data_IF_889778736834
#
_entry.id   IF_889778736834
#
_cell.length_a   1.000
_cell.length_b   1.000
_cell.length_c   1.000
_cell.angle_alpha   90.00
_cell.angle_beta   90.00
_cell.angle_gamma   90.00
#
_symmetry.space_group_name_H-M   'P 1'
#
loop_
_entity.id
_entity.type
_entity.pdbx_description
1 polymer ?
#
# COMPACT_ATOMS: atom_id res chain seq x y z
N UNK A 1 -16.91 -9.57 32.48
CA UNK A 1 -16.57 -8.88 31.12
C UNK A 1 -16.51 -10.08 30.37
N UNK A 2 -17.18 -9.93 29.09
CA UNK A 2 -17.12 -11.61 27.88
C UNK A 2 -15.86 -11.23 27.11
N UNK A 3 -14.45 -11.88 27.85
CA UNK A 3 -14.02 -12.24 26.39
C UNK A 3 -13.93 -11.91 25.14
N UNK A 4 -13.53 -11.22 24.22
CA UNK A 4 -13.87 -11.19 22.92
C UNK A 4 -12.34 -12.14 22.29
N UNK A 5 -12.58 -13.30 21.59
CA UNK A 5 -11.37 -13.20 20.66
C UNK A 5 -11.47 -13.43 19.30
N UNK A 6 -10.68 -12.46 18.53
CA UNK A 6 -10.27 -12.13 17.65
C UNK A 6 -9.38 -13.54 16.83
N UNK A 7 -10.03 -14.70 16.08
CA UNK A 7 -9.36 -15.71 15.37
C UNK A 7 -8.70 -15.08 14.80
N UNK A 8 -7.92 -14.43 14.73
CA UNK A 8 -6.02 -13.84 14.10
C UNK A 8 -4.65 -14.00 14.71
N UNK A 9 -3.83 -15.11 14.37
CA UNK A 9 -2.87 -14.86 14.76
C UNK A 9 -1.92 -14.40 13.90
N UNK A 10 -1.34 -13.51 14.08
CA UNK A 10 -0.35 -12.94 12.85
C UNK A 10 1.11 -13.94 12.96
N UNK A 11 2.06 -13.63 11.61
CA UNK A 11 2.94 -14.30 11.78
C UNK A 11 4.15 -13.32 11.98
N UNK A 12 5.62 -13.71 12.19
CA UNK A 12 6.21 -12.72 13.38
C UNK A 12 6.48 -11.70 12.78
N UNK A 13 6.45 -11.17 11.31
CA UNK A 13 6.72 -10.01 10.41
C UNK A 13 5.54 -9.21 10.06
N UNK A 14 4.44 -10.16 11.09
CA UNK A 14 2.91 -9.17 11.01
C UNK A 14 3.29 -8.75 11.93
N UNK A 15 3.21 -9.58 13.67
CA UNK A 15 3.12 -9.11 14.69
C UNK A 15 4.43 -7.68 14.69
N UNK A 16 5.80 -7.60 14.05
CA UNK A 16 6.36 -6.90 14.04
C UNK A 16 5.70 -5.31 13.51
N UNK A 17 5.11 -5.42 12.15
CA UNK A 17 4.43 -4.63 11.70
C UNK A 17 3.25 -3.83 12.27
N UNK A 18 2.59 -4.94 13.26
CA UNK A 18 1.27 -4.38 14.26
C UNK A 18 2.17 -3.28 14.98
N UNK A 19 3.01 -3.96 16.12
CA UNK A 19 3.91 -2.87 16.81
C UNK A 19 4.45 -1.58 16.28
N UNK A 20 5.52 -2.15 14.85
CA UNK A 20 5.25 -0.35 14.47
C UNK A 20 3.81 0.49 14.00
N UNK A 21 2.80 -0.08 13.46
CA UNK A 21 1.95 0.84 12.94
C UNK A 21 1.76 0.94 14.67
N UNK A 22 1.79 0.82 15.68
CA UNK A 22 0.87 1.51 17.02
C UNK A 22 2.30 2.75 17.22
N UNK A 23 3.67 3.08 16.85
CA UNK A 23 4.45 3.61 17.18
C UNK A 23 4.09 4.76 16.19
N UNK A 24 4.24 4.48 14.95
CA UNK A 24 4.83 5.51 13.97
C UNK A 24 3.05 5.82 13.47
N UNK A 25 3.34 7.13 12.92
CA UNK A 25 1.66 8.00 12.45
C UNK A 25 1.53 7.57 10.68
N UNK A 26 2.86 7.31 10.54
CA UNK A 26 2.59 7.19 9.21
C UNK A 26 3.39 5.80 8.65
N UNK A 27 3.47 5.12 7.99
CA UNK A 27 3.93 3.62 7.30
C UNK A 27 4.04 3.26 5.77
N UNK A 28 5.25 3.34 4.96
CA UNK A 28 4.93 2.55 3.66
C UNK A 28 5.57 1.22 3.87
N UNK A 29 5.24 0.34 3.52
CA UNK A 29 5.80 -0.98 3.73
C UNK A 29 5.13 -1.97 2.23
N UNK A 30 6.83 -2.03 1.90
CA UNK A 30 7.02 -2.70 0.41
C UNK A 30 6.78 -4.25 0.39
N UNK A 31 5.94 -5.27 -0.61
CA UNK A 31 5.60 -6.16 0.34
C UNK A 31 5.32 -7.48 -0.58
N UNK A 32 6.46 -8.23 -0.91
CA UNK A 32 6.04 -9.68 -1.99
C UNK A 32 4.47 -10.09 -1.98
N UNK A 33 4.17 -10.50 -3.17
CA UNK A 33 3.04 -11.13 -3.41
C UNK A 33 2.83 -12.65 -2.59
N UNK A 34 1.78 -12.91 -2.10
CA UNK A 34 1.21 -13.70 -0.35
C UNK A 34 2.03 -13.71 0.69
N UNK A 35 2.86 -12.61 0.96
CA UNK A 35 2.71 -11.59 2.42
C UNK A 35 1.73 -11.82 3.29
N UNK A 36 0.84 -12.08 2.95
CA UNK A 36 -0.47 -11.56 3.84
C UNK A 36 -0.74 -10.12 4.32
N UNK A 37 -0.66 -8.96 3.52
CA UNK A 37 -0.67 -7.56 3.03
C UNK A 37 -2.39 -7.38 3.76
N UNK A 38 -3.58 -7.87 2.91
CA UNK A 38 -4.49 -7.92 3.29
C UNK A 38 -4.98 -8.17 4.82
N UNK A 39 -5.02 -9.27 5.01
CA UNK A 39 -4.80 -10.37 6.56
C UNK A 39 -4.65 -8.81 8.09
N UNK A 40 -3.10 -8.70 7.20
CA UNK A 40 -3.04 -8.09 8.49
C UNK A 40 -3.15 -6.20 8.14
N UNK A 41 -3.41 -6.22 7.06
CA UNK A 41 -4.10 -4.75 7.35
C UNK A 41 -5.49 -4.62 7.70
N UNK A 42 -6.44 -5.56 7.36
CA UNK A 42 -7.92 -5.69 8.41
C UNK A 42 -7.79 -5.66 9.70
N UNK A 43 -6.71 -6.32 9.67
CA UNK A 43 -6.63 -6.87 11.55
C UNK A 43 -6.33 -5.73 12.01
N UNK A 44 -5.12 -4.31 11.74
CA UNK A 44 -4.92 -3.76 11.90
C UNK A 44 -5.97 -2.78 12.11
N UNK A 45 -6.45 -2.49 11.19
CA UNK A 45 -7.80 -1.67 10.99
C UNK A 45 -9.01 -2.14 12.00
N UNK A 46 -9.71 -3.29 12.21
CA UNK A 46 -10.18 -3.88 13.25
C UNK A 46 -9.71 -3.30 14.84
N UNK A 47 -8.44 -3.67 15.26
CA UNK A 47 -8.00 -3.45 16.19
C UNK A 47 -8.02 -1.98 16.69
N UNK A 48 -7.36 -0.79 15.81
CA UNK A 48 -7.40 0.27 15.99
C UNK A 48 -9.13 0.49 16.17
N UNK A 49 -9.86 0.24 15.37
CA UNK A 49 -11.38 0.63 15.29
C UNK A 49 -12.03 -0.02 16.78
N UNK A 50 -11.55 -0.62 17.75
CA UNK A 50 -11.49 -1.31 18.69
C UNK A 50 -10.84 -0.40 19.81
N UNK A 51 -9.61 -0.13 19.94
CA UNK A 51 -8.76 0.70 20.77
C UNK A 51 -9.08 2.07 21.03
N UNK A 52 -9.27 2.58 19.43
CA UNK A 52 -9.29 3.90 19.69
C UNK A 52 -10.13 4.74 20.66
N UNK A 53 -9.31 5.79 21.22
CA UNK A 53 -10.28 6.61 21.94
C UNK A 53 -11.05 7.67 21.83
N UNK A 54 -10.69 7.86 20.88
CA UNK A 54 -11.57 9.37 19.76
C UNK A 54 -12.42 8.64 19.85
N UNK A 55 -14.22 9.20 20.33
CA UNK A 55 -15.80 8.31 20.01
C UNK A 55 -15.85 8.01 18.47
N UNK A 56 -16.94 7.51 18.32
CA UNK A 56 -16.93 7.17 17.17
C UNK A 56 -15.38 7.04 15.77
N UNK A 57 -14.76 6.55 15.85
CA UNK A 57 -13.58 6.25 15.14
C UNK A 57 -13.88 6.00 13.82
N UNK A 58 -13.18 6.88 12.77
CA UNK A 58 -13.03 6.27 11.38
C UNK A 58 -12.33 5.80 10.71
N UNK A 59 -12.42 4.02 10.18
CA UNK A 59 -11.12 3.51 10.00
C UNK A 59 -11.07 3.08 8.60
N UNK A 60 -10.50 2.96 7.61
CA UNK A 60 -10.72 3.07 5.99
C UNK A 60 -9.66 1.64 5.27
N UNK A 61 -10.60 0.84 5.02
CA UNK A 61 -9.44 0.16 4.10
C UNK A 61 -9.78 0.67 2.23
N UNK A 62 -8.79 1.03 2.09
CA UNK A 62 -8.93 1.57 0.71
C UNK A 62 -8.18 0.61 -0.57
N UNK A 63 -8.33 0.46 -1.53
CA UNK A 63 -7.98 -0.64 -2.52
C UNK A 63 -8.25 0.78 -3.61
N UNK A 64 -7.53 0.19 -4.96
CA UNK A 64 -7.39 1.19 -6.56
C UNK A 64 -9.02 1.17 -7.35
N UNK A 65 -9.58 -0.23 -6.37
CA UNK A 65 -10.79 -0.25 -6.94
C UNK A 65 -12.09 -0.57 -6.39
N UNK A 66 -13.50 -0.27 -5.97
CA UNK A 66 -14.48 -0.73 -4.81
C UNK A 66 -14.36 -2.23 -5.10
N UNK A 67 -14.59 -2.76 -6.53
CA UNK A 67 -14.53 -4.32 -6.65
C UNK A 67 -13.38 -4.82 -6.22
N UNK A 68 -11.92 -4.43 -6.12
CA UNK A 68 -11.16 -5.16 -5.51
C UNK A 68 -11.29 -4.84 -4.00
N UNK A 69 -11.81 -3.79 -3.37
CA UNK A 69 -11.91 -3.98 -1.97
C UNK A 69 -12.87 -5.24 -1.17
N UNK A 70 -14.40 -5.01 -2.19
CA UNK A 70 -15.00 -5.76 -1.85
C UNK A 70 -14.72 -7.88 -2.14
N UNK A 71 -13.84 -7.67 -3.22
CA UNK A 71 -13.29 -9.13 -3.35
C UNK A 71 -12.27 -9.67 -2.52
N UNK A 72 -11.34 -8.80 -2.27
CA UNK A 72 -9.89 -9.03 -0.77
C UNK A 72 -10.18 -8.70 0.08
N UNK A 73 -10.66 -7.72 0.42
CA UNK A 73 -11.02 -7.50 2.00
C UNK A 73 -12.42 -8.06 2.57
N UNK A 74 -13.63 -7.59 2.06
CA UNK A 74 -14.82 -7.47 2.63
C UNK A 74 -14.45 -8.92 3.17
N UNK A 75 -15.02 -10.18 2.79
CA UNK A 75 -14.93 -11.85 3.37
C UNK A 75 -13.48 -11.66 4.79
N UNK A 76 -12.67 -11.35 4.77
CA UNK A 76 -11.90 -10.92 6.06
C UNK A 76 -12.36 -10.15 6.78
N UNK A 77 -12.66 -9.00 6.51
CA UNK A 77 -13.64 -8.15 7.78
C UNK A 77 -14.49 -9.06 8.36
N UNK A 78 -15.87 -9.51 7.29
CA UNK A 78 -16.91 -10.40 7.94
C UNK A 78 -16.36 -11.74 9.08
N UNK A 79 -15.14 -12.12 8.98
CA UNK A 79 -14.90 -13.01 9.08
C UNK A 79 -14.08 -12.68 10.96
N UNK A 80 -13.08 -11.92 10.83
CA UNK A 80 -12.58 -11.36 11.91
C UNK A 80 -13.99 -10.30 12.92
N UNK A 81 -14.16 -9.06 12.26
CA UNK A 81 -15.36 -8.53 12.62
C UNK A 81 -16.77 -9.33 13.31
N UNK A 82 -16.93 -10.15 12.88
CA UNK A 82 -17.56 -11.07 13.07
C UNK A 82 -17.89 -11.80 13.94
N UNK A 83 -16.69 -11.98 14.92
CA UNK A 83 -16.58 -12.49 16.80
C UNK A 83 -17.27 -10.92 17.16
N UNK A 84 -17.56 -10.27 17.02
CA UNK A 84 -17.75 -9.02 17.78
C UNK A 84 -19.32 -8.71 17.78
N UNK A 85 -19.77 -9.12 19.42
CA UNK A 85 -21.05 -8.88 19.40
C UNK A 85 -21.46 -7.76 19.31
N UNK A 86 -22.66 -7.90 18.32
CA UNK A 86 -22.89 -6.64 18.23
C UNK A 86 -22.49 -5.70 16.88
N UNK A 87 -21.30 -6.43 16.20
CA UNK A 87 -20.82 -5.90 14.76
C UNK A 87 -22.23 -5.58 13.90
N UNK A 88 -22.43 -4.95 12.87
CA UNK A 88 -23.23 -4.82 12.06
C UNK A 88 -22.81 -4.23 10.72
N UNK A 89 -23.16 -5.27 9.68
CA UNK A 89 -22.36 -5.64 8.31
C UNK A 89 -23.34 -4.46 7.27
N UNK A 90 -23.00 -4.13 6.18
CA UNK A 90 -24.01 -3.02 5.32
C UNK A 90 -22.97 -3.48 3.99
N UNK A 91 -23.63 -4.77 3.72
CA UNK A 91 -22.86 -5.08 2.08
C UNK A 91 -22.92 -4.19 0.85
N UNK A 92 -24.15 -3.11 1.00
CA UNK A 92 -23.65 -2.24 -0.17
C UNK A 92 -23.03 -1.15 0.17
N UNK A 93 -22.31 -0.69 1.41
CA UNK A 93 -21.52 0.01 1.19
C UNK A 93 -20.16 -0.10 2.19
N UNK A 94 -20.26 -1.66 2.13
CA UNK A 94 -19.06 -2.57 2.50
C UNK A 94 -18.73 -1.68 3.78
N UNK A 95 -19.51 -1.42 4.69
CA UNK A 95 -19.40 -0.79 6.04
C UNK A 95 -19.35 -2.06 7.54
N UNK A 96 -18.72 -2.12 8.58
CA UNK A 96 -18.82 -2.49 9.25
C UNK A 96 -18.90 -1.61 10.83
N UNK A 97 -19.82 -1.29 11.36
CA UNK A 97 -20.68 -0.59 12.60
C UNK A 97 -20.38 -1.23 13.75
N UNK A 98 -19.02 -1.23 14.46
CA UNK A 98 -19.18 -1.52 15.47
C UNK A 98 -19.61 -1.09 17.04
N UNK A 99 -20.13 -2.05 18.11
CA UNK A 99 -20.32 -1.53 19.38
C UNK A 99 -20.49 -0.60 20.14
N UNK A 100 -18.67 -0.09 19.87
CA UNK A 100 -18.35 1.17 20.69
C UNK A 100 -19.14 2.85 19.43
N UNK A 101 -19.64 1.68 18.39
CA UNK A 101 -19.65 3.59 17.92
C UNK A 101 -18.96 3.72 16.42
N UNK A 102 -17.79 2.72 16.54
CA UNK A 102 -16.63 2.95 15.46
C UNK A 102 -17.44 2.30 14.20
N UNK A 103 -16.29 2.49 13.33
CA UNK A 103 -16.99 2.08 11.93
C UNK A 103 -15.76 1.75 11.02
N UNK A 104 -15.83 0.93 10.33
CA UNK A 104 -14.76 0.53 9.28
C UNK A 104 -15.66 0.15 7.67
N UNK A 105 -14.36 0.89 6.89
CA UNK A 105 -15.57 0.70 5.64
C UNK A 105 -14.41 0.85 4.44
N UNK A 106 -14.37 -0.04 3.63
CA UNK A 106 -13.99 -0.55 2.46
C UNK A 106 -14.33 0.46 0.96
N UNK A 107 -13.34 1.07 0.75
CA UNK A 107 -13.28 2.53 0.03
C UNK A 107 -12.45 2.08 -1.30
N UNK A 108 -13.07 2.13 -3.08
CA UNK A 108 -12.44 2.23 -3.97
C UNK A 108 -11.66 4.00 -4.04
N UNK A 109 -10.20 3.63 -4.53
CA UNK A 109 -9.73 4.88 -5.07
C UNK A 109 -10.01 5.50 -6.59
N UNK A 110 -10.57 5.03 -7.64
CA UNK A 110 -11.12 5.26 -8.54
C UNK A 110 -12.20 6.36 -9.28
N UNK A 111 -12.67 6.70 -7.95
CA UNK A 111 -13.40 7.91 -8.19
C UNK A 111 -12.90 8.59 -6.81
N UNK A 112 -11.68 9.31 -6.63
CA UNK A 112 -11.37 10.33 -5.38
C UNK A 112 -12.07 11.36 -5.30
N UNK A 113 -12.63 12.54 -5.76
CA UNK A 113 -13.65 12.96 -5.69
C UNK A 113 -15.06 12.63 -4.43
N UNK A 114 -15.28 11.31 -4.34
CA UNK A 114 -16.74 10.98 -3.95
C UNK A 114 -16.08 10.30 -2.24
N UNK A 115 -15.10 10.45 -2.26
CA UNK A 115 -14.04 10.49 -0.72
C UNK A 115 -14.12 11.91 -0.18
N UNK A 116 -14.39 12.88 -0.63
CA UNK A 116 -14.22 14.37 -0.02
C UNK A 116 -14.98 14.31 1.23
N UNK A 117 -14.82 14.95 2.26
CA UNK A 117 -15.64 15.60 3.21
C UNK A 117 -15.78 14.24 4.36
N UNK A 118 -14.82 13.02 4.22
CA UNK A 118 -15.00 12.38 4.96
C UNK A 118 -13.66 12.76 6.02
N UNK A 119 -13.86 12.33 7.51
CA UNK A 119 -12.96 12.45 8.19
C UNK A 119 -12.71 10.65 8.45
N UNK A 120 -10.93 10.32 9.01
CA UNK A 120 -10.50 9.29 9.27
C UNK A 120 -9.39 9.72 10.69
N UNK A 121 -9.91 8.40 11.04
CA UNK A 121 -8.20 8.06 12.27
C UNK A 121 -7.36 7.40 12.00
N UNK A 122 -8.24 6.29 10.99
CA UNK A 122 -6.74 5.20 10.49
C UNK A 122 -7.33 5.39 8.86
N UNK A 123 -6.24 5.41 7.77
CA UNK A 123 -6.40 4.68 6.55
C UNK A 123 -5.36 3.88 6.27
N UNK A 124 -6.17 2.86 5.68
CA UNK A 124 -4.80 1.81 5.27
C UNK A 124 -4.76 1.60 3.52
N UNK A 125 -4.10 2.04 3.02
CA UNK A 125 -3.91 2.01 1.11
C UNK A 125 -3.39 0.78 0.59
N UNK A 126 -4.22 -0.38 0.20
CA UNK A 126 -3.50 -1.43 -0.22
C UNK A 126 -3.30 -1.30 -1.73
N UNK A 127 -2.14 -2.07 -2.21
CA UNK A 127 -2.17 -1.89 -3.65
C UNK A 127 -1.79 -0.06 -4.22
N UNK A 128 -0.92 0.40 -3.23
CA UNK A 128 -0.73 1.95 -3.49
C UNK A 128 -0.22 1.99 -5.29
N UNK A 129 0.41 1.45 -5.53
CA UNK A 129 1.01 1.60 -7.27
C UNK A 129 0.14 1.64 -8.07
N UNK A 130 -1.33 1.28 -7.75
CA UNK A 130 -2.12 0.84 -8.64
C UNK A 130 -3.16 2.32 -8.30
N UNK A 131 -2.48 3.69 -7.56
CA UNK A 131 -3.80 4.75 -7.00
C UNK A 131 -3.79 5.91 -7.84
N UNK A 132 -4.43 6.51 -7.75
CA UNK A 132 -4.59 7.68 -8.23
C UNK A 132 -3.06 8.50 -7.36
N UNK A 133 -2.19 9.16 -8.09
CA UNK A 133 -0.94 9.97 -7.23
C UNK A 133 -1.28 11.06 -6.17
N UNK A 134 -2.92 11.62 -6.67
CA UNK A 134 -3.76 12.69 -6.02
C UNK A 134 -4.63 12.82 -4.80
N UNK A 135 -4.39 11.12 -4.62
CA UNK A 135 -5.42 10.69 -3.65
C UNK A 135 -5.14 10.90 -2.11
N UNK A 136 -3.80 10.87 -2.13
CA UNK A 136 -3.40 10.59 -0.76
C UNK A 136 -3.43 12.28 -0.29
N UNK A 137 -2.44 13.10 -1.11
CA UNK A 137 -2.05 14.60 -0.90
C UNK A 137 -3.52 15.29 -0.66
N UNK A 138 -4.64 15.07 -1.68
CA UNK A 138 -5.58 16.37 -1.56
C UNK A 138 -7.18 15.48 -0.71
N UNK A 139 -6.79 14.51 -0.62
CA UNK A 139 -7.98 13.67 0.02
C UNK A 139 -8.05 13.14 1.27
N UNK A 140 -7.00 11.80 1.30
CA UNK A 140 -6.77 11.22 2.88
C UNK A 140 -5.74 12.26 3.61
N UNK A 141 -5.05 12.52 3.09
CA UNK A 141 -4.12 13.70 4.33
C UNK A 141 -4.85 14.77 4.84
N UNK A 142 -6.00 15.24 4.10
CA UNK A 142 -7.22 16.33 4.65
C UNK A 142 -8.04 15.87 5.63
N UNK A 143 -8.53 14.16 5.18
CA UNK A 143 -9.58 13.38 5.65
C UNK A 143 -8.91 13.09 7.31
N UNK A 144 -7.42 12.91 7.62
CA UNK A 144 -6.91 12.42 8.09
C UNK A 144 -6.07 13.73 9.99
N UNK A 145 -6.62 14.75 9.20
CA UNK A 145 -5.70 15.58 9.47
C UNK A 145 -6.37 16.53 10.90
N UNK A 146 -7.81 16.62 11.01
CA UNK A 146 -8.70 17.19 12.20
C UNK A 146 -8.99 16.23 13.09
N UNK A 147 -8.49 14.71 13.58
CA UNK A 147 -8.16 14.30 14.04
C UNK A 147 -6.68 13.28 14.78
N UNK A 148 -5.94 13.65 13.73
CA UNK A 148 -4.53 13.69 13.85
C UNK A 148 -4.08 11.75 13.71
N UNK A 149 -5.27 11.51 12.44
CA UNK A 149 -5.13 9.75 12.02
C UNK A 149 -3.96 9.71 11.64
N UNK A 150 -3.72 8.06 11.36
CA UNK A 150 -2.73 7.43 10.79
C UNK A 150 -3.03 7.41 9.71
N UNK A 151 -1.62 6.59 8.75
CA UNK A 151 -2.10 5.79 7.20
C UNK A 151 -1.08 4.77 7.63
N UNK A 152 -1.39 3.84 6.98
CA UNK A 152 -0.06 2.45 6.17
C UNK A 152 -0.21 2.79 4.82
N UNK A 153 0.65 2.77 4.00
CA UNK A 153 1.07 2.18 2.76
C UNK A 153 1.40 0.97 2.05
N UNK A 154 0.62 0.53 2.03
CA UNK A 154 1.24 -1.13 1.42
C UNK A 154 0.76 -1.62 -0.32
N UNK A 155 1.89 -2.40 -0.25
CA UNK A 155 1.65 -2.76 -2.07
C UNK A 155 2.87 -3.62 -2.41
N UNK A 156 3.11 -4.30 -3.68
CA UNK A 156 4.03 -4.43 -4.30
C UNK A 156 4.34 -3.41 -5.26
N UNK A 157 6.04 -3.48 -5.14
CA UNK A 157 6.33 -2.22 -6.49
C UNK A 157 5.64 -2.58 -7.95
N UNK A 158 5.73 -1.68 -8.37
CA UNK A 158 5.00 -1.14 -9.83
C UNK A 158 5.90 -0.01 -10.25
N UNK A 159 7.29 -0.09 -11.11
CA UNK A 159 8.18 0.89 -11.33
C UNK A 159 8.25 2.27 -10.71
N UNK A 160 8.87 2.59 -11.45
CA UNK A 160 8.89 4.10 -10.50
C UNK A 160 7.63 5.22 -10.78
N UNK A 161 6.76 4.73 -9.91
CA UNK A 161 5.91 5.74 -9.57
C UNK A 161 5.67 6.70 -8.18
N UNK A 162 4.86 7.22 -8.02
CA UNK A 162 3.96 7.82 -6.77
C UNK A 162 4.27 6.66 -5.29
N UNK A 163 4.48 5.67 -5.28
CA UNK A 163 4.52 4.67 -4.39
C UNK A 163 5.84 4.85 -4.55
N UNK A 164 7.13 4.59 -5.11
CA UNK A 164 8.34 4.66 -5.24
C UNK A 164 8.90 6.00 -4.41
N UNK A 165 8.20 6.96 -5.05
CA UNK A 165 8.52 8.60 -4.53
C UNK A 165 8.71 8.57 -2.96
N UNK A 166 6.91 8.18 -2.63
CA UNK A 166 6.58 8.06 -1.25
C UNK A 166 7.49 7.37 0.10
N UNK A 167 7.60 6.05 -0.82
CA UNK A 167 9.00 4.99 0.24
C UNK A 167 10.57 6.02 0.14
N UNK A 168 10.84 6.28 -1.28
CA UNK A 168 12.39 7.16 -0.85
C UNK A 168 12.08 8.36 -0.28
N UNK A 169 11.23 8.88 -0.08
CA UNK A 169 10.91 10.33 0.62
C UNK A 169 10.86 9.62 2.44
N UNK A 170 10.18 9.14 2.78
CA UNK A 170 9.99 8.30 4.01
C UNK A 170 10.85 7.35 4.64
N UNK A 171 12.14 6.70 3.90
CA UNK A 171 13.14 5.85 4.11
C UNK A 171 14.17 7.75 4.92
N UNK A 172 14.20 8.72 4.66
CA UNK A 172 14.65 9.57 5.12
C UNK A 172 14.15 10.43 6.67
N UNK A 173 12.76 10.36 6.49
CA UNK A 173 12.04 10.55 7.94
C UNK A 173 11.88 9.81 8.95
N UNK A 174 12.01 10.33 9.79
CA UNK A 174 12.04 9.79 11.78
C UNK A 174 10.94 9.27 12.02
N UNK A 175 10.26 10.31 11.48
CA UNK A 175 8.64 10.19 11.76
C UNK A 175 7.80 9.08 11.07
N UNK A 176 8.38 8.16 10.00
CA UNK A 176 7.82 7.52 9.30
C UNK A 176 8.29 5.80 9.20
N UNK A 177 7.81 5.12 9.43
CA UNK A 177 8.42 3.57 9.63
C UNK A 177 8.28 3.14 7.97
N UNK A 178 9.59 2.79 7.55
CA UNK A 178 9.56 1.77 5.88
C UNK A 178 10.22 0.66 6.19
N UNK A 179 9.67 -0.55 5.45
CA UNK A 179 9.97 -1.54 5.40
C UNK A 179 9.57 -2.51 4.11
N UNK A 180 10.55 -3.29 3.43
CA UNK A 180 10.74 -4.03 2.73
C UNK A 180 10.95 -5.63 3.00
N UNK A 181 9.56 -6.21 2.52
CA UNK A 181 9.95 -7.53 3.08
C UNK A 181 9.52 -8.27 1.49
N UNK A 182 10.78 -8.86 0.57
CA UNK A 182 11.10 -10.30 0.43
C UNK A 182 10.69 -11.46 0.33
N UNK A 183 10.54 -12.19 -1.04
CA UNK A 183 10.09 -13.66 -0.49
C UNK A 183 10.92 -14.24 -0.18
N UNK A 184 12.56 -14.21 -0.54
CA UNK A 184 13.24 -14.60 -0.01
C UNK A 184 13.81 -14.73 1.16
N UNK A 185 13.60 -13.60 1.37
CA UNK A 185 14.01 -13.16 2.79
C UNK A 185 13.27 -13.91 4.50
N UNK A 186 11.61 -14.30 3.88
CA UNK A 186 10.73 -14.09 4.82
C UNK A 186 10.50 -15.23 5.12
N UNK A 187 10.98 -16.09 4.01
CA UNK A 187 10.06 -18.01 4.05
C UNK A 187 8.83 -17.87 4.29
N UNK A 188 7.96 -17.71 4.05
CA UNK A 188 6.61 -17.61 3.82
C UNK A 188 5.84 -18.05 2.19
N UNK A 189 6.53 -18.22 1.52
CA UNK A 189 6.30 -18.88 0.15
C UNK A 189 7.57 -19.72 0.09
N UNK A 190 7.36 -21.30 -0.07
CA UNK A 190 8.29 -22.14 -0.20
C UNK A 190 9.24 -22.18 -1.31
N UNK A 191 10.28 -22.41 -1.22
CA UNK A 191 11.46 -22.48 -2.05
C UNK A 191 10.93 -22.98 -3.28
N UNK A 192 10.07 -24.26 -3.37
CA UNK A 192 9.83 -24.82 -4.85
C UNK A 192 9.07 -23.83 -5.48
N UNK A 193 8.17 -23.51 -4.76
CA UNK A 193 6.88 -22.22 -5.64
C UNK A 193 7.81 -21.11 -6.29
N UNK A 194 8.69 -20.77 -5.57
CA UNK A 194 9.36 -19.39 -6.08
C UNK A 194 10.11 -19.94 -7.11
N UNK A 195 10.61 -20.67 -7.40
CA UNK A 195 11.47 -21.75 -8.50
C UNK A 195 10.63 -22.18 -9.51
N UNK A 196 9.44 -22.66 -9.00
CA UNK A 196 8.55 -22.59 -9.86
C UNK A 196 8.02 -21.43 -10.79
N UNK A 197 7.54 -20.08 -9.89
CA UNK A 197 7.41 -19.18 -10.40
C UNK A 197 8.71 -18.48 -11.62
N UNK A 198 9.76 -18.69 -10.82
CA UNK A 198 10.54 -18.32 -11.60
C UNK A 198 10.91 -19.01 -13.43
N UNK A 199 10.46 -20.09 -13.43
CA UNK A 199 9.94 -21.02 -14.54
C UNK A 199 8.68 -20.39 -15.85
N UNK A 200 8.20 -19.75 -14.86
CA UNK A 200 6.94 -19.14 -15.26
C UNK A 200 6.14 -17.96 -15.72
N UNK A 201 7.54 -17.05 -15.52
CA UNK A 201 7.19 -15.93 -15.74
C UNK A 201 8.55 -15.31 -15.99
N UNK A 202 8.76 -13.90 -16.24
CA UNK A 202 9.96 -13.52 -16.99
C UNK A 202 10.57 -12.94 -15.17
N UNK A 203 11.99 -12.55 -15.72
CA UNK A 203 12.82 -12.25 -14.49
C UNK A 203 12.49 -11.13 -13.63
N UNK A 204 12.33 -10.15 -14.39
CA UNK A 204 11.70 -8.76 -14.19
C UNK A 204 10.19 -9.12 -13.05
N UNK A 205 8.84 -9.56 -14.11
CA UNK A 205 8.21 -9.73 -12.96
C UNK A 205 8.26 -10.64 -11.94
N UNK A 206 9.28 -11.78 -11.79
CA UNK A 206 9.60 -12.33 -10.51
C UNK A 206 10.09 -11.19 -9.59
N UNK A 207 11.18 -10.17 -9.95
CA UNK A 207 12.04 -9.69 -9.24
C UNK A 207 10.98 -8.30 -8.36
N UNK A 208 9.80 -7.89 -9.43
CA UNK A 208 8.94 -7.15 -9.62
C UNK A 208 8.11 -7.97 -8.14
N UNK A 209 7.64 -8.79 -8.23
CA UNK A 209 6.26 -9.13 -7.26
C UNK A 209 6.81 -10.34 -5.92
N UNK A 210 7.97 -11.05 -5.96
CA UNK A 210 8.72 -11.87 -5.19
C UNK A 210 9.65 -11.02 -4.46
N UNK A 211 10.72 -10.73 -5.54
CA UNK A 211 11.95 -9.69 -4.52
C UNK A 211 11.69 -8.44 -4.41
N UNK A 212 10.60 -7.55 -4.28
CA UNK A 212 10.62 -6.30 -4.12
C UNK A 212 11.44 -5.29 -4.98
N UNK A 213 10.87 -5.37 -6.29
CA UNK A 213 12.09 -4.84 -6.93
C UNK A 213 11.18 -3.67 -7.68
N UNK A 214 12.01 -2.61 -7.72
CA UNK A 214 10.87 -1.46 -8.23
C UNK A 214 11.59 -0.94 -10.22
N UNK A 215 12.49 -1.93 -10.14
CA UNK A 215 13.00 -2.15 -11.58
C UNK A 215 12.53 -2.57 -12.28
N UNK A 216 10.88 -2.18 -12.81
CA UNK A 216 10.20 -3.16 -13.42
C UNK A 216 10.70 -2.68 -15.14
N UNK A 217 10.94 -3.11 -15.92
CA UNK A 217 10.60 -3.47 -17.23
C UNK A 217 9.11 -2.65 -17.81
N UNK A 218 9.00 -1.76 -18.28
CA UNK A 218 7.38 -1.00 -18.85
C UNK A 218 7.04 -2.65 -19.48
N UNK A 219 6.00 -3.52 -19.58
CA UNK A 219 6.16 -4.46 -20.98
C UNK A 219 6.21 -3.63 -21.90
N UNK A 220 6.99 -3.98 -22.93
CA UNK A 220 7.23 -2.88 -24.01
C UNK A 220 8.20 -2.02 -24.27
N UNK A 221 8.40 -2.06 -23.28
CA UNK A 221 9.62 -0.73 -23.40
C UNK A 221 11.16 -1.42 -23.64
N UNK A 222 11.54 -1.03 -24.93
CA UNK A 222 12.80 -1.33 -25.55
C UNK A 222 14.15 -1.10 -25.23
N UNK A 223 13.63 0.08 -24.21
CA UNK A 223 15.13 0.27 -23.43
C UNK A 223 15.25 0.54 -22.39
N UNK A 224 14.54 -0.27 -21.43
CA UNK A 224 14.71 -0.45 -20.21
C UNK A 224 15.98 -0.55 -19.31
N UNK A 225 16.31 -2.07 -19.66
CA UNK A 225 17.60 -2.32 -19.16
C UNK A 225 19.21 -1.28 -19.71
N UNK A 226 18.60 -0.63 -20.76
CA UNK A 226 19.74 0.23 -21.03
C UNK A 226 19.27 1.34 -20.57
N UNK A 227 18.67 2.04 -20.22
CA UNK A 227 18.58 3.46 -19.40
C UNK A 227 18.97 3.56 -17.76
N UNK A 228 17.93 1.97 -16.76
CA UNK A 228 18.63 1.77 -15.52
C UNK A 228 19.91 1.60 -15.81
N UNK A 229 20.54 1.19 -16.49
CA UNK A 229 22.43 1.24 -16.50
C UNK A 229 22.87 2.13 -16.75
N UNK A 230 22.28 3.20 -17.27
CA UNK A 230 22.62 4.84 -17.95
C UNK A 230 22.17 6.01 -16.56
N UNK A 231 21.52 5.36 -15.69
CA UNK A 231 21.33 6.23 -14.80
C UNK A 231 22.21 5.21 -13.09
N UNK A 232 22.51 4.15 -13.34
CA UNK A 232 23.19 3.94 -12.39
C UNK A 232 24.91 3.92 -12.59
N UNK A 233 25.16 4.44 -14.10
CA UNK A 233 26.55 4.78 -14.39
C UNK A 233 26.48 6.18 -14.48
N UNK A 234 25.99 6.75 -14.00
CA UNK A 234 25.46 8.59 -13.63
C UNK A 234 25.59 8.97 -15.17
N UNK A 235 25.31 8.77 -16.61
CA UNK A 235 25.28 8.88 -17.23
C UNK A 235 24.19 9.46 -17.78
N UNK A 236 22.93 9.75 -17.07
CA UNK A 236 21.79 10.36 -17.45
C UNK A 236 22.05 11.59 -15.94
N UNK A 237 22.74 12.71 -16.86
CA UNK A 237 22.91 13.65 -16.16
C UNK A 237 22.10 15.13 -16.57
N UNK A 238 22.07 16.51 -15.55
CA UNK A 238 21.70 17.62 -16.17
C UNK A 238 23.07 17.80 -16.83
N UNK A 239 22.69 18.02 -17.98
CA UNK A 239 24.10 18.43 -19.13
C UNK A 239 24.37 20.03 -19.41
N UNK A 240 25.07 20.75 -18.60
CA UNK A 240 25.33 22.28 -18.50
C UNK A 240 24.96 22.90 -20.39
N UNK A 241 24.51 23.62 -20.53
CA UNK A 241 24.31 24.43 -21.77
C UNK A 241 25.57 25.22 -22.02
N UNK A 242 26.16 24.42 -22.86
CA UNK A 242 27.77 25.32 -23.18
C UNK A 242 27.28 26.50 -24.40
N UNK A 243 27.52 27.89 -24.15
CA UNK A 243 27.12 29.10 -25.02
C UNK A 243 28.09 28.86 -26.14
N UNK A 244 28.90 27.98 -26.29
CA UNK A 244 30.01 28.10 -27.39
C UNK A 244 29.90 27.40 -28.35
N UNK A 245 28.81 26.14 -28.11
CA UNK A 245 28.55 25.09 -29.35
C UNK A 245 26.94 25.64 -29.26
N UNK A 246 26.95 24.89 -31.07
CA UNK A 246 25.55 25.32 -31.26
C UNK A 246 24.71 24.09 -30.76
N UNK A 247 23.07 24.96 -30.35
CA UNK A 247 22.24 23.29 -29.73
C UNK A 247 21.25 23.13 -31.04
N UNK A 248 21.55 21.90 -31.59
CA UNK A 248 20.63 21.60 -32.42
C UNK A 248 19.34 20.38 -31.97
N UNK A 249 17.83 20.57 -32.64
CA UNK A 249 17.04 20.08 -31.44
C UNK A 249 16.01 19.50 -32.23
N UNK A 250 15.79 17.89 -31.92
CA UNK A 250 14.73 17.03 -33.08
C UNK A 250 14.02 16.45 -32.06
N UNK A 251 12.55 16.80 -32.49
CA UNK A 251 11.85 16.07 -32.16
C UNK A 251 11.22 15.59 -32.76
N UNK A 252 10.58 14.75 -32.11
CA UNK A 252 9.49 13.23 -32.92
C UNK A 252 7.92 13.82 -32.32
N UNK A 253 7.27 14.59 -32.82
CA UNK A 253 5.62 14.83 -32.68
C UNK A 253 4.98 13.80 -32.42
N UNK A 254 5.37 13.04 -32.47
CA UNK A 254 4.28 11.45 -32.53
C UNK A 254 3.05 11.67 -33.29
N UNK A 255 2.87 10.57 -33.76
CA UNK A 255 1.48 10.71 -34.64
C UNK A 255 0.29 9.90 -33.34
#
# INVERSE_FOLDING_TARGET
MTEIVIPYTPRPLQAHLHEQLNIHRWAVVVCHRRFGKTVAAINHLLRHAILCQEPNARVAYIAPTYRQAKSVAWDYLKQFAGKIPGARFHETELRCDLPNGSRIQLLGAETPDSLRGIYLDYACMDEVADMPETLFPEIIRPALSDRKGSALFIGTPRGHNAFFDLYEAAKNDKDWFTAVFKASETGIVDMEELEAAKTMMSQDQFDQEFECSWVANVPGAIYGKEMQKALEEGRITDVPVDPGHRVDTHWDLGI
#
